data_IF_176526098609
#
_entry.id   IF_176526098609
#
_cell.length_a   1.000
_cell.length_b   1.000
_cell.length_c   1.000
_cell.angle_alpha   90.00
_cell.angle_beta   90.00
_cell.angle_gamma   90.00
#
_symmetry.space_group_name_H-M   'P 1'
#
loop_
_entity.id
_entity.type
_entity.pdbx_description
1 polymer ?
#
# COMPACT_ATOMS: atom_id res chain seq x y z
N UNK A 1 -47.09 50.14 30.78
CA UNK A 1 -46.46 49.61 29.62
C UNK A 1 -45.27 50.13 28.97
N UNK A 2 -43.93 50.50 29.72
CA UNK A 2 -43.37 51.06 29.42
C UNK A 2 -42.01 50.48 28.22
N UNK A 3 -42.05 51.44 27.18
CA UNK A 3 -41.16 50.80 25.94
C UNK A 3 -40.05 50.99 26.63
N UNK A 4 -39.19 49.48 26.57
CA UNK A 4 -37.68 49.76 27.00
C UNK A 4 -36.72 50.34 26.42
N UNK A 5 -36.11 51.31 26.84
CA UNK A 5 -35.40 52.15 26.12
C UNK A 5 -34.03 51.73 25.17
N UNK A 6 -34.61 51.85 24.26
CA UNK A 6 -33.24 51.47 23.12
C UNK A 6 -31.99 51.97 23.00
N UNK A 7 -31.15 51.80 22.90
CA UNK A 7 -29.99 52.47 23.48
C UNK A 7 -29.12 52.33 21.97
N UNK A 8 -28.88 52.82 21.11
CA UNK A 8 -28.55 52.92 20.07
C UNK A 8 -27.06 52.60 19.77
N UNK A 9 -26.53 52.86 20.91
CA UNK A 9 -25.07 52.71 21.64
C UNK A 9 -24.98 50.94 21.32
N UNK A 10 -26.24 49.80 21.98
CA UNK A 10 -26.04 49.40 22.15
C UNK A 10 -25.85 48.29 20.42
N UNK A 11 -26.69 48.91 19.63
CA UNK A 11 -26.88 48.17 18.33
C UNK A 11 -25.88 48.74 17.53
N UNK A 12 -25.25 50.04 17.77
CA UNK A 12 -23.79 50.33 17.19
C UNK A 12 -22.78 49.00 17.77
N UNK A 13 -22.32 49.01 18.65
CA UNK A 13 -21.58 47.89 19.47
C UNK A 13 -22.08 46.81 18.71
N UNK A 14 -23.48 46.30 18.56
CA UNK A 14 -23.86 44.85 17.98
C UNK A 14 -23.23 45.03 16.28
N UNK A 15 -23.66 46.12 15.88
CA UNK A 15 -23.27 45.87 13.93
C UNK A 15 -21.68 45.95 13.75
N UNK A 16 -21.22 46.25 14.82
CA UNK A 16 -19.03 46.48 14.87
C UNK A 16 -18.92 45.08 15.33
N UNK A 17 -19.35 44.71 16.34
CA UNK A 17 -19.10 43.40 16.15
C UNK A 17 -19.27 42.32 15.33
N UNK A 18 -20.37 42.01 14.57
CA UNK A 18 -20.97 41.58 13.49
C UNK A 18 -20.16 42.12 12.34
N UNK A 19 -19.56 43.31 12.01
CA UNK A 19 -18.87 43.52 11.00
C UNK A 19 -17.46 42.88 11.02
N UNK A 20 -16.84 43.09 12.43
CA UNK A 20 -15.63 42.84 13.22
C UNK A 20 -15.72 41.01 12.41
N UNK A 21 -16.59 40.36 12.74
CA UNK A 21 -16.75 38.55 12.54
C UNK A 21 -16.57 39.05 11.00
N UNK A 22 -17.50 39.26 10.41
CA UNK A 22 -17.15 39.14 8.99
C UNK A 22 -15.91 39.44 8.45
N UNK A 23 -15.17 40.54 8.65
CA UNK A 23 -13.64 40.95 8.10
C UNK A 23 -12.93 39.48 8.46
N UNK A 24 -12.89 38.99 9.91
CA UNK A 24 -12.22 37.65 10.22
C UNK A 24 -12.66 36.40 9.68
N UNK A 25 -14.05 36.10 9.83
CA UNK A 25 -14.46 35.11 8.67
C UNK A 25 -13.72 35.09 7.54
N UNK A 26 -14.07 36.55 6.51
CA UNK A 26 -13.35 36.63 5.25
C UNK A 26 -11.92 36.39 5.27
N UNK A 27 -11.25 36.78 5.97
CA UNK A 27 -9.66 36.62 6.37
C UNK A 27 -9.02 35.13 6.55
N UNK A 28 -10.07 34.47 7.33
CA UNK A 28 -10.06 32.97 8.09
C UNK A 28 -10.01 31.98 6.71
N UNK A 29 -10.96 32.59 5.48
CA UNK A 29 -11.28 31.90 4.07
C UNK A 29 -10.50 32.18 3.82
N UNK A 30 -9.82 33.43 3.06
CA UNK A 30 -8.81 33.71 2.21
C UNK A 30 -7.33 33.37 2.79
N UNK A 31 -7.52 33.03 4.01
CA UNK A 31 -5.84 32.41 4.22
C UNK A 31 -6.10 30.72 4.21
N UNK A 32 -6.96 30.22 4.35
CA UNK A 32 -7.54 28.52 4.26
C UNK A 32 -7.28 28.17 2.50
N UNK A 33 -7.95 29.28 1.70
CA UNK A 33 -7.56 29.42 0.29
C UNK A 33 -5.80 29.55 0.00
N UNK A 34 -5.42 30.42 0.19
CA UNK A 34 -3.77 30.83 -0.18
C UNK A 34 -3.31 29.50 0.24
N UNK A 35 -3.67 29.07 1.47
CA UNK A 35 -2.37 27.62 2.12
C UNK A 35 -2.75 26.56 1.27
N UNK A 36 -4.28 26.43 0.70
CA UNK A 36 -4.89 24.78 0.20
C UNK A 36 -4.17 25.26 -1.50
N UNK A 37 -4.00 26.09 -1.82
CA UNK A 37 -3.75 26.70 -3.09
C UNK A 37 -2.21 25.95 -3.38
N UNK A 38 -1.16 26.57 -2.41
CA UNK A 38 -0.10 25.38 -2.52
C UNK A 38 0.30 24.29 -2.53
N UNK A 39 -1.03 24.15 -1.59
CA UNK A 39 -0.58 22.22 -1.43
C UNK A 39 -0.75 21.21 -2.67
N UNK A 40 -0.27 20.15 -2.44
CA UNK A 40 -0.37 19.44 -3.35
C UNK A 40 -1.81 18.42 -2.76
N UNK A 41 -2.76 18.05 -3.80
CA UNK A 41 -3.96 17.73 -2.84
C UNK A 41 -3.84 15.88 -3.29
N UNK A 42 -2.80 15.09 -3.90
CA UNK A 42 -2.78 14.07 -4.58
C UNK A 42 -1.62 13.60 -2.94
N UNK A 43 -0.86 14.43 -2.31
CA UNK A 43 -0.08 14.29 -0.86
C UNK A 43 -1.42 13.98 0.18
N UNK A 44 -2.63 14.83 0.03
CA UNK A 44 -3.16 14.87 0.88
C UNK A 44 -3.85 13.80 0.84
N UNK A 45 -4.26 13.36 -0.11
CA UNK A 45 -5.33 12.15 -0.36
C UNK A 45 -4.62 10.91 0.60
N UNK A 46 -3.47 10.52 -0.25
CA UNK A 46 -2.38 9.78 0.64
C UNK A 46 -2.21 9.76 2.25
N UNK A 47 -2.24 10.78 2.88
CA UNK A 47 -1.78 11.39 4.31
C UNK A 47 -3.03 10.67 4.90
N UNK A 48 -4.48 11.19 4.03
CA UNK A 48 -5.65 10.81 4.26
C UNK A 48 -5.66 9.23 4.59
N UNK A 49 -5.77 7.94 3.29
CA UNK A 49 -5.52 7.34 3.14
C UNK A 49 -4.89 6.28 4.33
N UNK A 50 -3.30 6.99 4.80
CA UNK A 50 -2.61 6.41 5.87
C UNK A 50 -3.13 6.37 6.79
N UNK A 51 -3.73 7.27 7.54
CA UNK A 51 -3.84 7.75 8.68
C UNK A 51 -5.65 7.24 9.11
N UNK A 52 -6.46 6.58 8.10
CA UNK A 52 -7.17 6.13 8.00
C UNK A 52 -7.36 4.63 8.05
N UNK A 53 -5.84 3.99 7.63
CA UNK A 53 -5.47 2.75 7.88
C UNK A 53 -4.31 2.71 9.58
N UNK A 54 -4.02 3.41 9.42
CA UNK A 54 -3.31 3.43 10.87
C UNK A 54 -4.21 3.92 12.18
N UNK A 55 -5.81 4.25 11.86
CA UNK A 55 -6.34 4.66 13.20
C UNK A 55 -5.76 5.67 13.85
N UNK A 56 -4.51 6.28 13.76
CA UNK A 56 -4.17 7.34 14.84
C UNK A 56 -4.44 8.53 14.19
N UNK A 57 -4.41 9.63 15.64
CA UNK A 57 -4.67 11.06 15.23
C UNK A 57 -6.17 11.11 14.76
N UNK A 58 -7.05 11.56 15.29
CA UNK A 58 -8.28 11.50 14.80
C UNK A 58 -8.31 12.99 14.69
N UNK A 59 -7.89 13.95 15.63
CA UNK A 59 -7.87 15.44 15.48
C UNK A 59 -7.27 15.90 13.72
N UNK A 60 -6.36 14.77 13.68
CA UNK A 60 -5.27 15.27 12.22
C UNK A 60 -6.42 14.80 11.10
N UNK A 61 -6.65 13.81 10.98
CA UNK A 61 -7.72 12.93 9.98
C UNK A 61 -8.49 13.84 9.44
N UNK A 62 -9.50 14.52 11.34
CA UNK A 62 -10.75 15.49 10.87
C UNK A 62 -10.20 16.80 9.50
N UNK A 63 -9.30 17.78 10.50
CA UNK A 63 -7.98 18.60 9.82
C UNK A 63 -7.97 18.10 8.08
N UNK A 64 -7.46 17.20 8.08
CA UNK A 64 -7.07 16.44 6.47
C UNK A 64 -8.41 16.63 5.87
N UNK A 65 -9.30 15.93 6.30
CA UNK A 65 -10.90 15.80 5.59
C UNK A 65 -11.38 17.52 5.33
N UNK A 66 -11.13 18.31 6.71
CA UNK A 66 -11.93 19.19 6.28
C UNK A 66 -11.31 19.87 5.40
N UNK A 67 -10.14 20.17 5.29
CA UNK A 67 -9.55 20.56 3.68
C UNK A 67 -9.29 19.95 2.37
N UNK A 68 -9.39 18.75 2.69
CA UNK A 68 -9.92 18.18 1.35
C UNK A 68 -11.15 18.60 0.80
N UNK A 69 -12.13 18.43 1.39
CA UNK A 69 -13.98 19.11 1.48
C UNK A 69 -13.66 20.19 1.02
N UNK A 70 -12.44 21.27 1.45
CA UNK A 70 -12.70 22.88 0.89
C UNK A 70 -12.29 22.82 -0.42
N UNK A 71 -10.82 21.84 -0.65
CA UNK A 71 -10.45 21.90 -2.36
C UNK A 71 -11.62 21.13 -2.68
N UNK A 72 -12.17 20.58 -2.59
CA UNK A 72 -12.94 19.92 -3.54
C UNK A 72 -14.38 21.36 -3.89
N UNK A 73 -15.03 21.52 -3.03
CA UNK A 73 -16.32 22.56 -3.13
C UNK A 73 -15.51 24.13 -4.00
N UNK A 74 -14.60 24.14 -3.66
CA UNK A 74 -14.10 25.59 -4.47
C UNK A 74 -13.28 24.85 -5.58
N UNK A 75 -13.19 23.90 -6.11
CA UNK A 75 -12.95 23.17 -7.00
C UNK A 75 -11.22 24.33 -7.60
N UNK A 76 -10.47 23.94 -6.27
CA UNK A 76 -8.86 24.01 -5.98
C UNK A 76 -8.37 22.20 -6.75
N UNK A 77 -7.15 23.25 -7.69
CA UNK A 77 -6.69 21.84 -8.46
C UNK A 77 -7.77 20.81 -9.54
N UNK A 78 -8.53 21.00 -9.83
CA UNK A 78 -9.14 20.40 -10.51
C UNK A 78 -9.07 19.21 -11.46
N UNK A 79 -7.86 19.62 -12.36
CA UNK A 79 -7.77 19.29 -13.35
C UNK A 79 -6.76 18.38 -13.22
N UNK A 80 -6.05 18.49 -11.34
CA UNK A 80 -5.01 17.05 -11.31
C UNK A 80 -6.17 16.16 -10.18
N UNK A 81 -7.21 16.83 -9.94
CA UNK A 81 -8.53 15.70 -8.91
C UNK A 81 -8.90 14.60 -9.63
N UNK A 82 -9.58 15.40 -10.77
CA UNK A 82 -10.67 15.02 -11.54
C UNK A 82 -9.85 13.55 -12.19
N UNK A 83 -8.90 13.85 -12.93
CA UNK A 83 -8.01 12.55 -13.36
C UNK A 83 -7.79 11.47 -12.39
N UNK A 84 -6.86 11.87 -11.33
CA UNK A 84 -6.81 11.20 -10.50
C UNK A 84 -7.64 10.39 -9.56
N UNK A 85 -8.91 10.89 -9.17
CA UNK A 85 -9.99 10.25 -8.86
C UNK A 85 -10.67 9.28 -9.77
N UNK A 86 -10.51 9.53 -11.16
CA UNK A 86 -10.62 8.47 -11.95
C UNK A 86 -9.76 7.19 -12.30
N UNK A 87 -8.71 7.38 -12.27
CA UNK A 87 -7.51 6.78 -11.87
C UNK A 87 -7.82 5.68 -11.23
N UNK A 88 -8.33 6.91 -9.81
CA UNK A 88 -8.18 5.27 -8.64
C UNK A 88 -9.07 4.77 -8.35
N UNK A 89 -10.64 5.14 -9.23
CA UNK A 89 -11.85 4.64 -9.36
C UNK A 89 -11.45 3.47 -10.04
N UNK A 90 -10.91 3.55 -11.32
CA UNK A 90 -10.52 2.35 -12.50
C UNK A 90 -9.32 1.17 -12.00
N UNK A 91 -8.56 1.62 -10.64
CA UNK A 91 -7.50 0.74 -10.29
C UNK A 91 -8.37 -0.09 -9.29
N UNK A 92 -9.73 0.71 -8.40
CA UNK A 92 -10.19 -0.27 -7.12
C UNK A 92 -11.44 -1.41 -8.44
N UNK A 93 -11.90 -0.76 -9.14
CA UNK A 93 -12.60 -0.88 -10.02
C UNK A 93 -11.81 -2.65 -10.50
N UNK A 94 -10.61 -2.21 -11.19
CA UNK A 94 -9.73 -3.49 -11.64
C UNK A 94 -9.29 -4.46 -10.80
N UNK A 95 -8.97 -4.19 -9.42
CA UNK A 95 -8.70 -4.98 -8.46
C UNK A 95 -9.90 -5.82 -7.94
N UNK A 96 -10.72 -5.17 -8.07
CA UNK A 96 -12.08 -5.70 -7.41
C UNK A 96 -12.54 -7.17 -8.69
N UNK A 97 -12.49 -6.34 -10.49
CA UNK A 97 -13.02 -7.38 -11.80
C UNK A 97 -11.49 -8.58 -10.95
N UNK A 98 -10.03 -8.64 -10.89
CA UNK A 98 -9.32 -9.37 -11.14
C UNK A 98 -9.07 -10.29 -9.54
N UNK A 99 -9.84 -9.84 -8.20
CA UNK A 99 -10.29 -10.57 -7.24
C UNK A 99 -11.47 -11.51 -7.65
N UNK A 100 -12.45 -11.06 -8.06
CA UNK A 100 -13.90 -11.90 -8.57
C UNK A 100 -13.57 -12.85 -9.76
N UNK A 101 -12.50 -12.84 -10.82
CA UNK A 101 -12.03 -13.23 -11.85
C UNK A 101 -11.48 -14.65 -11.32
N UNK A 102 -11.80 -16.19 -11.90
CA UNK A 102 -11.02 -16.93 -12.22
C UNK A 102 -9.72 -17.04 -13.01
N UNK A 103 -8.57 -17.50 -12.29
CA UNK A 103 -7.19 -17.08 -13.30
C UNK A 103 -7.30 -18.60 -14.41
N UNK A 104 -8.77 -19.50 -14.42
CA UNK A 104 -8.74 -21.04 -15.12
C UNK A 104 -8.01 -21.90 -14.24
N UNK A 105 -7.47 -22.91 -14.92
CA UNK A 105 -6.78 -23.99 -14.55
C UNK A 105 -5.16 -23.68 -13.30
N UNK A 106 -5.01 -22.20 -13.35
CA UNK A 106 -4.29 -21.84 -12.14
C UNK A 106 -4.91 -21.38 -11.25
N UNK A 107 -6.01 -21.11 -11.22
CA UNK A 107 -6.80 -21.10 -9.47
C UNK A 107 -7.22 -22.60 -9.11
N UNK A 108 -7.13 -22.24 -7.66
CA UNK A 108 -7.67 -23.84 -6.33
C UNK A 108 -8.96 -23.44 -6.90
N UNK A 109 -9.92 -22.95 -7.50
CA UNK A 109 -11.55 -23.38 -7.39
C UNK A 109 -11.74 -23.49 -8.78
N UNK A 110 -10.56 -23.76 -9.87
CA UNK A 110 -11.36 -24.21 -10.97
C UNK A 110 -11.48 -25.54 -11.37
N UNK A 111 -12.98 -25.73 -11.85
CA UNK A 111 -13.11 -27.19 -12.05
C UNK A 111 -14.56 -26.56 -13.15
N UNK A 112 -14.42 -26.82 -14.25
CA UNK A 112 -14.86 -26.08 -15.28
C UNK A 112 -16.94 -27.40 -14.97
N UNK A 113 -16.57 -27.77 -14.12
CA UNK A 113 -18.35 -29.23 -14.01
C UNK A 113 -18.62 -28.27 -12.65
N UNK A 114 -17.69 -27.94 -11.70
CA UNK A 114 -18.80 -27.26 -10.67
C UNK A 114 -18.82 -25.81 -10.66
N UNK A 115 -18.18 -25.23 -11.29
CA UNK A 115 -18.02 -23.80 -11.45
C UNK A 115 -17.99 -22.57 -13.01
N UNK A 116 -19.32 -23.44 -13.47
CA UNK A 116 -19.12 -23.25 -15.14
C UNK A 116 -18.59 -21.35 -14.85
N UNK A 117 -19.25 -20.94 -13.73
CA UNK A 117 -19.44 -19.26 -13.72
C UNK A 117 -17.94 -18.71 -14.06
N UNK A 118 -16.68 -19.42 -13.80
CA UNK A 118 -15.80 -18.86 -13.50
C UNK A 118 -15.85 -17.90 -12.60
N UNK A 119 -16.08 -17.93 -11.50
CA UNK A 119 -15.79 -17.07 -10.64
C UNK A 119 -15.46 -17.93 -9.08
N UNK A 120 -14.60 -16.65 -8.36
CA UNK A 120 -14.57 -17.16 -7.07
C UNK A 120 -15.49 -17.40 -6.33
N UNK A 121 -15.68 -18.52 -5.39
CA UNK A 121 -16.63 -18.65 -4.56
C UNK A 121 -16.89 -17.41 -3.38
N UNK A 122 -17.87 -17.00 -2.97
CA UNK A 122 -18.14 -16.02 -1.84
C UNK A 122 -17.94 -16.97 -0.30
N UNK A 123 -17.53 -16.48 0.41
CA UNK A 123 -17.55 -17.67 2.20
C UNK A 123 -18.65 -17.02 2.25
N UNK A 124 -19.34 -17.51 3.61
CA UNK A 124 -20.89 -17.52 4.16
C UNK A 124 -20.87 -15.89 4.60
N UNK A 125 -19.86 -15.62 5.50
CA UNK A 125 -20.33 -13.82 5.58
C UNK A 125 -19.90 -12.79 4.12
N UNK A 126 -19.78 -13.69 3.16
CA UNK A 126 -19.95 -12.69 1.93
C UNK A 126 -18.66 -12.26 1.39
N UNK A 127 -17.51 -12.81 2.20
CA UNK A 127 -16.43 -12.54 2.06
C UNK A 127 -15.51 -13.08 0.80
N UNK A 128 -14.67 -12.35 -0.05
CA UNK A 128 -14.49 -12.93 -1.09
C UNK A 128 -12.76 -13.59 -0.52
N UNK A 129 -13.03 -15.41 -0.77
CA UNK A 129 -11.66 -16.08 -0.63
C UNK A 129 -10.44 -15.63 -1.97
N UNK A 130 -9.68 -16.21 -1.05
CA UNK A 130 -8.11 -15.73 -1.61
C UNK A 130 -8.16 -16.50 -3.14
N UNK A 131 -8.32 -15.94 -4.43
CA UNK A 131 -8.16 -16.54 -5.63
C UNK A 131 -6.32 -16.70 -5.82
N UNK A 132 -5.27 -17.37 -5.58
CA UNK A 132 -4.09 -17.52 -5.49
C UNK A 132 -3.90 -18.07 -6.83
N UNK A 133 -2.93 -17.56 -7.41
CA UNK A 133 -2.55 -18.24 -8.69
C UNK A 133 -0.87 -18.78 -8.36
N UNK A 134 -0.14 -18.40 -7.49
CA UNK A 134 1.19 -18.62 -7.05
C UNK A 134 0.79 -19.64 -5.71
N UNK A 135 1.98 -20.62 -6.24
CA UNK A 135 1.92 -21.63 -4.75
C UNK A 135 2.22 -20.66 -3.49
N UNK A 136 1.79 -20.79 -2.49
CA UNK A 136 1.98 -20.27 -0.99
C UNK A 136 3.75 -20.08 -0.56
N UNK A 137 4.41 -19.14 -1.49
CA UNK A 137 6.48 -18.74 -0.78
C UNK A 137 6.06 -18.91 0.51
N UNK A 138 5.57 -19.34 1.33
CA UNK A 138 5.48 -19.39 3.03
C UNK A 138 5.51 -20.70 3.21
N UNK A 139 6.94 -21.56 3.17
CA UNK A 139 6.94 -22.59 3.93
C UNK A 139 6.74 -22.57 5.46
N UNK A 140 5.48 -22.29 6.29
CA UNK A 140 4.82 -22.64 7.44
C UNK A 140 6.23 -23.33 7.90
N UNK A 141 7.20 -22.15 8.87
CA UNK A 141 7.98 -23.27 9.97
C UNK A 141 7.10 -23.66 11.34
N UNK A 142 6.50 -24.64 11.02
CA UNK A 142 6.05 -25.18 12.50
C UNK A 142 7.05 -24.69 13.60
N UNK A 143 6.44 -24.44 14.78
CA UNK A 143 7.10 -24.69 16.13
C UNK A 143 7.32 -26.00 16.38
N UNK A 144 8.51 -26.53 16.93
CA UNK A 144 8.48 -28.33 17.46
C UNK A 144 7.62 -28.35 18.41
N UNK A 145 6.81 -29.21 18.24
CA UNK A 145 5.66 -29.75 19.57
C UNK A 145 6.42 -29.73 20.51
N UNK A 146 5.70 -29.60 21.59
CA UNK A 146 6.59 -29.55 22.99
C UNK A 146 6.45 -31.33 23.59
N UNK A 147 5.59 -31.88 23.36
CA UNK A 147 6.00 -33.24 22.95
C UNK A 147 7.01 -34.11 22.90
N UNK A 148 7.57 -33.60 22.04
CA UNK A 148 9.02 -33.85 21.42
C UNK A 148 9.81 -33.46 22.09
N UNK A 149 10.27 -32.39 23.32
CA UNK A 149 11.25 -32.18 23.72
C UNK A 149 10.49 -32.71 25.30
N UNK A 150 9.55 -32.78 26.09
CA UNK A 150 9.06 -33.61 26.94
C UNK A 150 9.84 -35.35 26.86
N UNK A 151 9.77 -36.04 25.72
CA UNK A 151 9.49 -37.33 25.32
C UNK A 151 11.52 -37.20 25.51
N UNK A 152 12.72 -36.29 25.25
CA UNK A 152 13.47 -37.06 24.75
C UNK A 152 14.13 -36.95 23.50
N UNK A 153 13.32 -37.21 22.74
CA UNK A 153 13.56 -37.49 20.80
C UNK A 153 14.72 -36.84 20.26
N UNK A 154 15.77 -37.46 20.20
CA UNK A 154 16.82 -36.80 19.55
C UNK A 154 16.48 -36.81 17.76
N UNK A 155 16.47 -35.69 17.98
CA UNK A 155 16.19 -35.87 16.03
C UNK A 155 17.96 -36.36 15.65
N UNK A 156 17.26 -37.28 14.99
CA UNK A 156 18.57 -38.00 13.71
C UNK A 156 19.22 -36.44 13.17
N UNK A 157 21.12 -36.73 13.40
CA UNK A 157 22.10 -36.31 12.42
C UNK A 157 21.94 -36.30 10.88
N UNK A 158 21.57 -35.18 10.75
CA UNK A 158 21.45 -35.29 8.89
C UNK A 158 19.77 -34.14 8.51
N UNK A 159 20.14 -34.03 6.85
CA UNK A 159 19.11 -33.71 6.21
C UNK A 159 17.53 -34.06 6.62
N UNK A 160 16.37 -33.79 6.88
CA UNK A 160 15.31 -34.15 6.88
C UNK A 160 15.26 -35.09 5.72
N UNK A 161 14.49 -36.50 5.99
CA UNK A 161 14.14 -36.91 4.75
C UNK A 161 13.84 -35.97 3.32
N UNK A 162 14.42 -36.26 2.40
CA UNK A 162 13.06 -35.89 1.23
C UNK A 162 12.50 -36.91 0.69
N UNK A 163 10.81 -36.30 0.78
CA UNK A 163 10.44 -37.40 0.34
C UNK A 163 10.11 -37.75 -1.16
N UNK A 164 10.97 -37.72 -1.78
CA UNK A 164 10.71 -38.43 -3.84
C UNK A 164 9.18 -38.51 -3.75
N UNK A 165 8.51 -37.89 -4.53
CA UNK A 165 6.84 -39.03 -4.61
C UNK A 165 7.73 -39.38 -6.02
N UNK A 166 7.33 -41.16 -5.89
CA UNK A 166 7.74 -41.84 -7.27
C UNK A 166 6.86 -41.66 -7.86
N UNK A 167 7.51 -41.39 -9.57
CA UNK A 167 6.37 -41.00 -10.91
C UNK A 167 5.67 -42.25 -10.91
N UNK A 168 4.11 -42.01 -10.65
CA UNK A 168 3.60 -42.97 -10.68
C UNK A 168 2.97 -43.45 -12.07
N UNK A 169 3.41 -42.75 -13.29
CA UNK A 169 3.14 -42.66 -14.50
C UNK A 169 4.55 -43.21 -14.92
N UNK A 170 5.59 -44.07 -14.84
CA UNK A 170 6.71 -44.21 -15.47
C UNK A 170 7.23 -45.64 -16.30
N UNK A 171 5.65 -46.08 -17.03
CA UNK A 171 6.03 -47.14 -17.82
C UNK A 171 5.80 -46.72 -18.95
N UNK A 172 6.84 -46.11 -19.60
CA UNK A 172 6.91 -46.10 -21.15
C UNK A 172 7.83 -47.30 -21.28
N UNK A 173 7.48 -48.23 -21.81
CA UNK A 173 7.79 -49.56 -22.79
C UNK A 173 8.96 -48.62 -23.77
N UNK A 174 10.55 -48.66 -23.38
CA UNK A 174 11.43 -48.03 -24.48
C UNK A 174 11.97 -49.54 -24.76
N UNK A 175 10.97 -49.65 -26.34
CA UNK A 175 12.03 -50.74 -27.55
C UNK A 175 13.35 -50.17 -26.97
N UNK A 176 14.28 -51.08 -26.99
CA UNK A 176 15.79 -51.74 -27.20
C UNK A 176 16.01 -51.06 -28.12
N UNK A 177 17.31 -49.78 -28.54
CA UNK A 177 18.06 -50.01 -29.61
C UNK A 177 19.32 -50.99 -29.38
N UNK A 178 19.26 -51.68 -30.38
CA UNK A 178 20.62 -52.61 -30.52
C UNK A 178 21.80 -51.31 -30.45
N UNK A 179 22.65 -52.07 -29.72
CA UNK A 179 24.06 -52.15 -30.20
C UNK A 179 24.99 -50.86 -30.67
N UNK A 180 25.90 -50.02 -30.17
CA UNK A 180 26.83 -48.89 -30.54
C UNK A 180 27.75 -49.88 -30.59
N UNK A 181 29.05 -49.25 -30.90
CA UNK A 181 30.24 -47.97 -30.93
C UNK A 181 30.99 -47.38 -32.44
N UNK A 182 31.31 -45.75 -32.33
CA UNK A 182 32.25 -45.46 -30.85
C UNK A 182 32.11 -44.22 -30.59
N UNK A 183 32.32 -43.24 -29.83
CA UNK A 183 33.15 -42.27 -28.86
C UNK A 183 33.79 -41.03 -29.79
N UNK A 184 32.72 -40.07 -30.12
CA UNK A 184 34.19 -38.88 -29.99
C UNK A 184 33.64 -38.00 -28.85
N UNK A 185 34.68 -37.07 -28.43
CA UNK A 185 35.04 -36.68 -27.30
C UNK A 185 34.06 -35.41 -26.89
N UNK A 186 33.90 -34.56 -25.83
CA UNK A 186 33.08 -33.31 -26.04
C UNK A 186 34.28 -32.45 -26.16
N UNK A 187 34.26 -31.35 -26.88
CA UNK A 187 34.53 -29.86 -27.05
C UNK A 187 33.99 -28.62 -26.27
N UNK A 188 35.02 -27.88 -25.81
CA UNK A 188 34.69 -27.86 -24.46
C UNK A 188 33.55 -26.30 -24.58
N UNK A 189 32.60 -25.92 -23.91
CA UNK A 189 31.82 -24.90 -23.63
C UNK A 189 32.39 -23.78 -23.60
N UNK A 190 32.72 -22.80 -24.34
CA UNK A 190 32.99 -21.21 -24.34
C UNK A 190 32.04 -20.15 -23.48
N UNK A 191 31.93 -19.97 -21.94
CA UNK A 191 31.64 -19.73 -21.33
C UNK A 191 31.66 -17.76 -21.55
N UNK A 192 30.66 -17.01 -22.12
CA UNK A 192 30.56 -16.00 -21.89
C UNK A 192 30.81 -15.33 -20.45
N UNK A 193 31.95 -14.77 -20.57
CA UNK A 193 32.44 -13.26 -19.39
C UNK A 193 31.00 -12.58 -18.81
N UNK A 194 30.41 -13.42 -17.62
CA UNK A 194 29.09 -11.98 -16.79
C UNK A 194 30.18 -10.59 -16.34
N UNK A 195 30.81 -10.02 -17.14
CA UNK A 195 31.10 -8.64 -16.70
C UNK A 195 30.35 -7.41 -16.62
N UNK A 196 29.68 -7.42 -15.19
CA UNK A 196 29.16 -5.78 -15.52
C UNK A 196 29.31 -5.56 -13.90
N UNK A 197 30.56 -5.57 -13.42
CA UNK A 197 30.96 -4.70 -12.25
C UNK A 197 30.95 -3.30 -12.72
N UNK A 198 29.65 -2.27 -11.87
CA UNK A 198 29.91 -0.72 -12.04
C UNK A 198 29.92 -0.59 -10.35
N UNK A 199 30.81 -0.57 -10.09
CA UNK A 199 31.60 0.42 -8.90
C UNK A 199 31.81 1.52 -9.87
N UNK A 200 31.20 2.63 -9.38
CA UNK A 200 31.72 4.01 -9.01
C UNK A 200 30.61 5.19 -8.93
N UNK A 201 30.07 5.49 -8.13
CA UNK A 201 30.05 7.02 -7.92
C UNK A 201 29.96 7.27 -6.29
N UNK A 202 30.90 7.89 -5.69
CA UNK A 202 31.31 8.76 -4.61
C UNK A 202 30.40 8.97 -3.24
N UNK A 203 30.95 8.83 -2.68
CA UNK A 203 30.10 9.57 -1.03
C UNK A 203 30.16 11.06 -1.07
N UNK A 204 29.43 11.85 -0.79
CA UNK A 204 29.44 13.17 -0.80
C UNK A 204 28.61 13.14 0.79
N UNK A 205 29.42 12.48 1.69
CA UNK A 205 28.89 13.03 3.63
C UNK A 205 29.81 14.24 3.57
N UNK A 206 28.86 15.40 3.92
CA UNK A 206 29.58 16.54 4.14
C UNK A 206 27.94 17.22 5.68
N UNK A 207 28.96 16.54 6.62
CA UNK A 207 28.13 17.23 8.09
C UNK A 207 28.77 18.58 8.00
N UNK A 208 27.78 19.56 8.12
CA UNK A 208 28.13 21.04 7.97
C UNK A 208 26.97 21.43 9.28
N UNK A 209 27.61 21.23 10.34
CA UNK A 209 26.94 21.59 11.77
C UNK A 209 26.58 23.29 11.58
N UNK A 210 26.02 24.43 11.52
CA UNK A 210 25.74 25.35 11.62
C UNK A 210 24.59 25.72 13.23
N UNK A 211 25.79 25.72 14.18
CA UNK A 211 24.94 25.82 15.69
C UNK A 211 24.78 27.51 15.38
N UNK A 212 23.38 28.13 15.37
CA UNK A 212 23.26 29.25 15.62
C UNK A 212 22.83 29.30 17.18
N UNK A 213 23.44 30.04 17.48
CA UNK A 213 23.32 30.58 19.26
C UNK A 213 22.57 31.79 19.00
N UNK A 214 21.82 32.12 20.12
CA UNK A 214 20.87 33.47 19.82
C UNK A 214 22.14 34.53 20.63
N UNK A 215 22.71 35.53 20.57
CA UNK A 215 23.23 36.64 21.69
C UNK A 215 22.02 37.13 22.24
N UNK A 216 21.92 37.23 23.49
CA UNK A 216 21.82 37.51 24.56
C UNK A 216 21.43 39.62 24.37
N UNK A 217 21.04 39.99 23.89
CA UNK A 217 20.78 41.55 23.80
C UNK A 217 20.43 42.31 25.25
N UNK A 218 21.92 42.52 25.86
CA UNK A 218 21.54 42.86 27.07
C UNK A 218 21.47 44.42 27.01
N UNK A 219 20.34 44.99 27.90
CA UNK A 219 19.54 46.16 28.03
C UNK A 219 20.02 46.77 29.24
N UNK A 220 21.01 48.04 29.44
CA UNK A 220 20.83 48.54 30.25
C UNK A 220 20.17 49.81 30.75
#
# INVERSE_FOLDING_TARGET
>A
MIRSNWSLQKEVRQNESKQKQKIQQRQKHQHQLEKLKSVDPIRLYFQIERLEKEKNDEKRLKSLKDDWSFIRKHKLHADKLDGFLEQQKQKKAKIEKDQRRLWGNQSVYFNPELNPLGKVPAGEDGSSLPNLTAPLRHTTKYSPDPLIRELGIALPEGEPPKFYKSPQNTKIEKKEPEKAPPKKEPKPTLRAPRNLDMDSDDGYSSSSGDEHTPKKLRVQ
#
